data_IF_838488915669
#
_entry.id   IF_838488915669
#
_cell.length_a   1.000
_cell.length_b   1.000
_cell.length_c   1.000
_cell.angle_alpha   90.00
_cell.angle_beta   90.00
_cell.angle_gamma   90.00
#
_symmetry.space_group_name_H-M   'P 1'
#
loop_
_entity.id
_entity.type
_entity.pdbx_description
1 polymer ?
#
# COMPACT_ATOMS: atom_id res chain seq x y z
N UNK A 1 43.80 35.07 2.05
CA UNK A 1 44.58 35.45 3.69
C UNK A 1 43.32 35.10 4.45
N UNK A 2 42.63 34.65 4.72
CA UNK A 2 42.74 32.72 5.35
C UNK A 2 42.41 31.83 4.26
N UNK A 3 42.93 30.86 4.02
CA UNK A 3 42.92 29.46 3.91
C UNK A 3 42.50 28.66 4.74
N UNK A 4 41.32 27.99 4.22
CA UNK A 4 40.48 26.74 5.31
C UNK A 4 39.70 26.29 4.58
N UNK A 5 40.63 25.13 3.30
CA UNK A 5 39.28 24.25 2.27
C UNK A 5 39.42 23.37 3.33
N UNK A 6 38.18 23.06 4.09
CA UNK A 6 38.19 21.94 4.79
C UNK A 6 37.99 20.72 3.17
N UNK A 7 38.22 19.53 3.51
CA UNK A 7 38.65 18.41 1.98
C UNK A 7 36.84 18.08 2.34
N UNK A 8 36.70 18.29 0.74
CA UNK A 8 35.45 17.71 0.17
C UNK A 8 34.64 18.47 -0.79
N UNK A 9 34.63 19.72 -0.86
CA UNK A 9 33.32 20.23 -1.39
C UNK A 9 34.20 20.90 -2.76
N UNK A 10 34.27 20.65 -3.58
CA UNK A 10 34.45 21.22 -5.49
C UNK A 10 33.44 21.72 -5.99
N UNK A 11 33.42 22.90 -5.55
CA UNK A 11 32.40 24.19 -6.51
C UNK A 11 33.78 24.65 -7.46
N UNK A 12 33.23 24.81 -8.93
CA UNK A 12 34.01 25.51 -9.37
C UNK A 12 33.28 26.88 -9.15
N UNK A 13 34.30 28.09 -8.76
CA UNK A 13 34.13 29.55 -8.00
C UNK A 13 34.14 30.32 -9.94
N UNK A 14 34.35 29.89 -10.58
CA UNK A 14 34.47 30.45 -12.01
C UNK A 14 32.89 30.06 -12.54
N UNK A 15 32.69 29.09 -12.86
CA UNK A 15 31.27 28.99 -12.95
C UNK A 15 30.23 29.66 -12.04
N UNK A 16 30.38 29.24 -10.73
CA UNK A 16 29.52 29.69 -9.60
C UNK A 16 29.42 31.29 -9.78
N UNK A 17 30.51 31.75 -10.17
CA UNK A 17 30.73 33.52 -10.17
C UNK A 17 30.18 34.31 -11.42
N UNK A 18 29.99 33.15 -12.98
CA UNK A 18 29.11 33.60 -14.14
C UNK A 18 27.41 33.41 -13.64
N UNK A 19 27.56 32.33 -12.74
CA UNK A 19 26.41 32.04 -12.21
C UNK A 19 25.37 33.11 -11.74
N UNK A 20 25.87 32.98 -10.86
CA UNK A 20 25.69 34.48 -9.90
C UNK A 20 25.36 36.29 -10.56
N UNK A 21 26.14 36.16 -11.46
CA UNK A 21 26.21 37.61 -12.14
C UNK A 21 25.02 37.52 -13.40
N UNK A 22 24.62 36.32 -13.80
CA UNK A 22 23.53 36.25 -14.64
C UNK A 22 22.04 36.22 -13.71
N UNK A 23 22.21 35.08 -12.99
CA UNK A 23 21.05 35.51 -11.87
C UNK A 23 21.21 36.96 -11.34
N UNK A 24 21.63 37.57 -10.87
CA UNK A 24 21.49 39.01 -10.66
C UNK A 24 21.48 39.81 -11.49
N UNK A 25 21.56 39.59 -12.40
CA UNK A 25 21.13 40.35 -13.64
C UNK A 25 19.65 39.79 -14.88
N UNK A 26 19.31 38.71 -14.29
CA UNK A 26 17.91 38.08 -14.30
C UNK A 26 17.86 37.59 -15.95
N UNK A 27 19.41 37.48 -16.43
CA UNK A 27 19.93 37.02 -18.01
C UNK A 27 20.43 36.31 -17.96
N UNK A 28 20.61 35.00 -18.51
CA UNK A 28 21.34 33.59 -18.40
C UNK A 28 21.64 33.24 -19.69
N UNK A 29 21.75 34.10 -20.58
CA UNK A 29 22.17 34.21 -22.18
C UNK A 29 23.25 33.73 -22.04
N UNK A 30 23.99 34.85 -21.63
CA UNK A 30 25.83 34.31 -21.37
C UNK A 30 25.65 32.86 -21.08
N UNK A 31 25.41 32.29 -19.82
CA UNK A 31 25.88 31.26 -18.93
C UNK A 31 25.14 29.43 -20.41
N UNK A 32 23.95 30.07 -20.86
CA UNK A 32 23.70 29.23 -21.72
C UNK A 32 24.21 29.09 -23.18
N UNK A 33 25.13 30.52 -23.79
CA UNK A 33 25.61 30.33 -24.54
C UNK A 33 26.84 29.78 -24.18
N UNK A 34 27.45 30.16 -23.43
CA UNK A 34 29.07 29.52 -22.78
C UNK A 34 28.83 27.82 -22.99
N UNK A 35 27.74 27.46 -22.12
CA UNK A 35 27.14 25.97 -21.68
C UNK A 35 26.66 25.12 -23.67
N UNK A 36 26.33 25.95 -24.49
CA UNK A 36 26.52 25.10 -25.91
C UNK A 36 27.85 25.51 -26.43
N UNK A 37 28.67 26.35 -26.08
CA UNK A 37 30.52 25.94 -26.46
C UNK A 37 31.17 25.13 -26.07
N UNK A 38 30.56 24.96 -24.94
CA UNK A 38 31.49 24.07 -23.68
C UNK A 38 30.75 22.39 -23.38
N UNK A 39 29.99 21.47 -24.44
CA UNK A 39 29.05 20.77 -24.06
C UNK A 39 29.86 19.56 -23.14
N UNK A 40 31.04 19.33 -23.37
CA UNK A 40 31.78 17.92 -22.69
C UNK A 40 32.35 19.00 -21.29
N UNK A 41 32.13 20.02 -21.09
CA UNK A 41 32.58 20.96 -20.13
C UNK A 41 31.72 20.45 -18.47
N UNK A 42 32.79 19.65 -17.69
CA UNK A 42 31.50 19.54 -16.17
C UNK A 42 30.99 20.59 -15.26
N UNK A 43 30.39 20.74 -15.29
CA UNK A 43 29.38 21.89 -14.32
C UNK A 43 29.76 21.06 -12.67
N UNK A 44 30.39 21.71 -11.66
CA UNK A 44 30.65 21.40 -10.44
C UNK A 44 30.03 22.79 -9.27
N UNK A 45 29.23 22.33 -9.03
CA UNK A 45 28.50 23.12 -8.27
C UNK A 45 27.61 22.26 -6.77
N UNK A 46 28.66 21.25 -6.14
CA UNK A 46 28.59 20.53 -5.29
C UNK A 46 29.25 21.70 -3.71
N UNK A 47 27.89 21.77 -3.00
CA UNK A 47 27.51 22.26 -2.02
C UNK A 47 27.78 24.20 -2.13
N UNK A 48 27.29 24.39 -3.09
CA UNK A 48 26.96 25.81 -3.80
C UNK A 48 25.44 26.39 -3.65
N UNK A 49 26.03 27.60 -2.27
CA UNK A 49 24.89 28.53 -1.94
C UNK A 49 24.22 29.40 -3.25
N UNK A 50 22.96 28.58 -3.67
CA UNK A 50 22.42 28.78 -5.12
C UNK A 50 21.05 29.24 -4.60
N UNK A 51 20.66 29.74 -3.18
CA UNK A 51 19.59 30.07 -2.68
C UNK A 51 19.37 31.55 -3.49
N UNK A 52 17.93 31.33 -3.46
CA UNK A 52 17.43 32.79 -4.38
C UNK A 52 17.66 33.46 -5.35
N UNK A 53 18.77 32.36 -6.18
CA UNK A 53 19.31 32.29 -7.28
C UNK A 53 17.85 32.65 -8.87
N UNK A 54 18.06 33.47 -9.62
CA UNK A 54 17.46 33.65 -10.73
C UNK A 54 18.07 32.50 -12.04
N UNK A 55 17.51 31.16 -11.88
CA UNK A 55 17.82 29.93 -12.59
C UNK A 55 16.56 29.75 -13.81
N UNK A 56 15.80 30.62 -14.24
CA UNK A 56 14.71 30.53 -15.13
C UNK A 56 15.57 29.62 -16.27
N UNK A 57 15.24 28.79 -17.18
CA UNK A 57 15.85 28.15 -18.25
C UNK A 57 17.20 27.71 -18.20
N UNK A 58 17.63 27.94 -16.98
CA UNK A 58 19.39 27.63 -17.12
C UNK A 58 19.22 26.29 -17.35
N UNK A 59 20.79 25.97 -18.49
CA UNK A 59 21.41 24.64 -18.86
C UNK A 59 22.18 24.26 -17.44
N UNK A 60 21.96 23.23 -17.12
CA UNK A 60 22.55 22.49 -15.62
C UNK A 60 22.88 21.29 -15.96
N UNK A 61 22.38 20.98 -17.37
CA UNK A 61 22.60 19.32 -17.79
C UNK A 61 24.31 19.01 -17.38
N UNK A 62 24.10 17.67 -16.61
CA UNK A 62 25.09 16.76 -16.33
C UNK A 62 25.96 17.69 -15.14
N UNK A 63 25.71 18.63 -14.59
CA UNK A 63 25.88 19.40 -13.60
C UNK A 63 25.90 18.12 -11.71
N UNK A 64 26.99 18.45 -11.21
CA UNK A 64 27.20 17.85 -9.97
C UNK A 64 26.57 19.10 -8.88
N UNK A 65 25.30 19.01 -8.58
CA UNK A 65 24.60 19.87 -7.62
C UNK A 65 24.16 19.02 -6.29
N UNK A 66 25.44 18.58 -6.36
CA UNK A 66 25.37 17.27 -4.52
C UNK A 66 25.37 18.46 -3.54
N UNK A 67 24.46 18.51 -2.52
CA UNK A 67 24.74 19.52 -1.63
C UNK A 67 24.32 20.90 -2.10
N UNK A 68 24.00 21.04 -3.10
CA UNK A 68 23.85 22.33 -3.25
C UNK A 68 22.68 23.00 -2.73
N UNK A 69 22.15 24.77 -2.22
CA UNK A 69 21.18 24.94 -1.68
C UNK A 69 20.81 25.64 -2.66
N UNK A 70 19.55 25.60 -3.60
CA UNK A 70 18.27 25.83 -4.38
C UNK A 70 17.19 26.48 -3.58
N UNK A 71 17.27 26.89 -1.98
CA UNK A 71 15.96 27.49 -1.81
C UNK A 71 15.84 28.66 -1.93
N UNK A 72 14.50 28.76 -2.24
CA UNK A 72 13.55 30.13 -2.90
C UNK A 72 14.00 30.29 -4.38
N UNK A 73 15.40 29.35 -4.94
CA UNK A 73 15.35 29.53 -6.06
C UNK A 73 14.60 29.64 -7.38
N UNK A 74 14.56 30.48 -8.27
CA UNK A 74 13.48 30.31 -9.66
C UNK A 74 14.17 29.75 -10.72
N UNK A 75 14.10 28.23 -10.88
CA UNK A 75 14.78 27.54 -11.63
C UNK A 75 13.46 27.05 -12.50
N UNK A 76 12.53 27.73 -12.84
CA UNK A 76 11.30 27.35 -13.82
C UNK A 76 11.77 27.04 -15.17
N UNK A 77 11.61 26.10 -15.72
CA UNK A 77 11.52 25.70 -16.78
C UNK A 77 13.38 24.83 -16.91
N UNK A 78 14.30 25.18 -15.89
CA UNK A 78 16.00 24.58 -16.45
C UNK A 78 15.87 23.38 -16.84
N UNK A 79 16.90 22.97 -17.35
CA UNK A 79 17.35 21.52 -17.32
C UNK A 79 18.26 21.12 -16.16
N UNK A 80 18.46 20.26 -15.44
CA UNK A 80 19.06 19.44 -14.76
C UNK A 80 19.07 18.31 -15.47
N UNK A 81 18.87 17.76 -16.56
CA UNK A 81 18.98 16.36 -17.45
C UNK A 81 20.59 15.91 -16.79
N UNK A 82 20.29 14.34 -16.07
CA UNK A 82 21.55 13.73 -16.09
C UNK A 82 22.01 14.35 -14.85
N UNK A 83 21.38 15.58 -14.24
CA UNK A 83 22.73 16.42 -12.95
C UNK A 83 22.57 15.37 -11.48
N UNK A 84 23.89 15.57 -11.17
CA UNK A 84 23.88 14.57 -9.86
C UNK A 84 23.19 15.79 -8.55
N UNK A 85 22.45 15.65 -8.45
CA UNK A 85 21.51 16.61 -7.08
C UNK A 85 21.19 15.58 -5.77
N UNK A 86 22.19 14.46 -5.14
CA UNK A 86 22.17 14.33 -4.33
C UNK A 86 21.78 14.84 -3.01
N UNK A 87 21.36 14.68 -2.08
CA UNK A 87 21.35 15.59 -1.03
C UNK A 87 21.07 16.89 -1.18
N UNK A 88 20.75 17.75 -2.30
CA UNK A 88 20.39 18.93 -3.09
C UNK A 88 18.95 19.88 -2.47
N UNK A 89 19.36 20.95 -2.21
CA UNK A 89 17.70 21.67 -1.00
C UNK A 89 17.06 22.37 -2.16
N UNK A 90 16.27 22.29 -3.02
CA UNK A 90 14.95 22.79 -3.13
C UNK A 90 13.66 23.63 -2.91
N UNK A 91 13.88 23.69 -1.40
CA UNK A 91 12.91 24.03 -0.32
C UNK A 91 12.43 25.08 -1.02
N UNK A 92 10.72 25.37 -0.85
CA UNK A 92 10.06 26.77 -1.40
C UNK A 92 10.94 26.94 -2.40
N UNK A 93 11.47 26.57 -3.60
CA UNK A 93 11.96 26.77 -4.70
C UNK A 93 10.68 26.70 -5.90
N UNK A 94 11.15 27.54 -6.96
CA UNK A 94 10.10 27.58 -8.21
C UNK A 94 10.27 26.32 -9.02
N UNK A 95 10.29 24.86 -9.05
CA UNK A 95 10.52 24.38 -10.32
C UNK A 95 9.99 23.98 -10.97
N UNK A 96 8.87 25.20 -11.33
CA UNK A 96 7.86 24.71 -12.36
C UNK A 96 8.18 24.12 -14.01
N UNK A 97 7.72 23.11 -13.98
CA UNK A 97 8.38 22.60 -15.53
C UNK A 97 9.59 22.33 -15.32
N UNK A 98 10.90 22.06 -14.79
CA UNK A 98 12.07 21.43 -14.87
C UNK A 98 12.26 20.24 -15.30
N UNK A 99 13.44 20.10 -16.11
CA UNK A 99 13.48 19.05 -16.77
C UNK A 99 14.68 18.20 -15.74
N UNK A 100 14.76 17.22 -14.69
CA UNK A 100 14.76 16.22 -14.16
C UNK A 100 15.24 15.10 -14.77
N UNK A 101 15.44 14.65 -15.89
CA UNK A 101 15.32 13.55 -16.73
C UNK A 101 16.88 13.13 -16.14
N UNK A 102 16.45 11.69 -15.69
CA UNK A 102 17.87 10.67 -15.63
C UNK A 102 18.56 11.18 -14.35
N UNK A 103 18.17 12.45 -13.86
CA UNK A 103 18.76 13.00 -13.05
C UNK A 103 19.23 11.90 -11.40
N UNK A 104 19.99 12.41 -10.82
CA UNK A 104 20.27 11.37 -9.49
C UNK A 104 19.83 12.57 -8.12
N UNK A 105 18.39 12.28 -8.01
CA UNK A 105 17.76 13.35 -6.21
C UNK A 105 17.90 12.44 -5.24
N UNK A 106 18.74 11.80 -4.98
CA UNK A 106 18.93 10.77 -3.89
C UNK A 106 18.79 11.73 -2.02
N UNK A 107 17.69 11.61 -1.67
CA UNK A 107 17.57 12.46 -0.81
C UNK A 107 17.59 14.26 -0.75
N UNK A 108 17.21 14.68 -2.02
CA UNK A 108 17.02 15.66 -2.77
C UNK A 108 15.48 16.07 -1.83
N UNK A 109 16.17 17.25 -1.37
CA UNK A 109 14.58 18.38 -0.25
C UNK A 109 13.80 19.10 -1.34
N UNK A 110 12.69 18.99 -1.92
CA UNK A 110 12.20 19.51 -2.64
C UNK A 110 10.29 20.24 -1.75
N UNK A 111 10.80 19.62 -0.03
CA UNK A 111 9.94 20.54 0.39
C UNK A 111 9.23 21.70 -0.01
N UNK A 112 7.97 21.97 0.52
CA UNK A 112 7.46 22.78 -0.18
C UNK A 112 7.61 24.11 -1.61
N UNK A 113 8.36 22.94 -2.54
CA UNK A 113 8.39 23.34 -3.99
C UNK A 113 7.76 23.49 -4.96
N UNK A 114 7.33 24.38 -5.38
CA UNK A 114 6.35 24.21 -7.05
C UNK A 114 6.94 23.60 -8.05
N UNK A 115 6.91 22.22 -7.87
CA UNK A 115 7.41 21.37 -8.89
C UNK A 115 6.25 21.21 -10.23
N UNK A 116 5.17 21.84 -9.89
CA UNK A 116 4.15 21.57 -11.07
C UNK A 116 4.37 21.62 -12.75
N UNK A 117 4.10 20.57 -13.45
CA UNK A 117 4.76 19.66 -14.48
C UNK A 117 6.62 19.54 -14.76
N UNK A 118 6.71 19.29 -13.18
CA UNK A 118 8.20 19.23 -13.40
C UNK A 118 8.42 17.59 -13.90
N UNK A 119 9.45 17.95 -14.75
CA UNK A 119 9.60 15.72 -15.50
C UNK A 119 10.72 14.96 -14.70
N UNK A 120 10.84 14.36 -13.84
CA UNK A 120 11.48 13.15 -13.33
C UNK A 120 11.28 11.84 -13.97
N UNK A 121 11.88 11.82 -15.26
CA UNK A 121 11.48 10.34 -16.15
C UNK A 121 12.71 10.61 -16.04
N UNK A 122 12.60 8.69 -15.39
CA UNK A 122 13.35 7.91 -14.96
C UNK A 122 14.73 8.63 -14.12
N UNK A 123 14.00 9.48 -13.27
CA UNK A 123 14.73 10.43 -11.75
C UNK A 123 15.41 9.16 -10.97
N UNK A 124 16.14 9.42 -10.39
CA UNK A 124 16.55 8.62 -9.21
C UNK A 124 15.81 9.33 -7.57
N UNK A 125 14.99 9.31 -7.45
CA UNK A 125 14.22 10.21 -6.03
C UNK A 125 14.18 9.08 -4.81
N UNK A 126 14.72 8.35 -4.74
CA UNK A 126 14.86 7.67 -3.29
C UNK A 126 15.06 8.51 -1.94
N UNK A 127 14.00 7.89 -0.95
CA UNK A 127 14.13 9.02 0.23
C UNK A 127 14.45 10.58 -0.36
N UNK A 128 13.88 10.57 -1.62
CA UNK A 128 13.74 12.38 -1.42
C UNK A 128 12.67 12.66 -0.67
N UNK A 129 12.58 13.96 -0.51
CA UNK A 129 11.11 14.89 0.56
C UNK A 129 10.94 14.99 -0.50
N UNK A 130 9.20 15.28 -0.59
CA UNK A 130 8.27 16.22 -1.67
C UNK A 130 6.75 16.39 -0.93
N UNK A 131 7.33 16.32 0.51
CA UNK A 131 6.20 17.11 1.48
C UNK A 131 5.87 18.38 1.11
N UNK A 132 4.30 18.73 1.31
CA UNK A 132 3.74 19.91 0.88
C UNK A 132 4.19 20.64 -0.37
N UNK A 133 5.15 19.60 -1.15
CA UNK A 133 4.79 20.15 -2.66
C UNK A 133 3.77 20.32 -3.71
N UNK A 134 3.70 21.14 -4.48
CA UNK A 134 2.67 20.95 -5.49
C UNK A 134 3.62 20.23 -6.44
N UNK A 135 3.10 18.84 -6.71
CA UNK A 135 3.55 18.04 -7.58
C UNK A 135 2.22 17.88 -9.07
N UNK A 136 1.38 18.82 -9.32
CA UNK A 136 0.17 18.78 -10.02
C UNK A 136 0.75 18.63 -11.41
N UNK A 137 0.54 17.43 -12.22
CA UNK A 137 1.11 17.30 -14.00
C UNK A 137 2.52 16.76 -13.86
N UNK A 138 3.19 16.72 -12.97
CA UNK A 138 4.76 16.17 -12.39
C UNK A 138 4.65 15.05 -13.01
N UNK A 139 6.00 14.65 -13.71
CA UNK A 139 5.95 13.25 -14.71
C UNK A 139 6.78 12.63 -13.82
N UNK A 140 6.73 11.50 -13.15
CA UNK A 140 7.58 10.36 -12.16
C UNK A 140 7.85 8.99 -13.53
N UNK A 141 7.11 9.30 -14.64
CA UNK A 141 7.53 7.90 -15.38
C UNK A 141 8.42 7.34 -15.63
N UNK A 142 8.74 5.85 -14.66
CA UNK A 142 9.86 5.02 -14.25
C UNK A 142 10.52 5.64 -13.56
N UNK A 143 10.55 6.60 -12.40
CA UNK A 143 10.89 7.37 -11.49
C UNK A 143 11.37 5.78 -10.60
N UNK A 144 12.56 6.60 -9.65
CA UNK A 144 13.01 5.21 -8.54
C UNK A 144 12.60 6.23 -7.10
N UNK A 145 11.38 6.10 -6.99
CA UNK A 145 10.64 6.72 -5.58
C UNK A 145 10.73 6.13 -4.28
N UNK A 146 11.45 5.41 -4.10
CA UNK A 146 11.27 4.44 -2.44
C UNK A 146 11.67 5.22 -1.74
N UNK A 147 10.90 4.82 -0.09
CA UNK A 147 10.92 5.59 0.43
C UNK A 147 10.48 7.18 0.85
N UNK A 148 10.28 7.86 -0.23
CA UNK A 148 10.26 9.27 -0.80
C UNK A 148 8.67 9.55 -0.28
N UNK A 149 9.37 10.73 0.52
CA UNK A 149 7.89 11.22 1.46
C UNK A 149 6.79 12.41 0.66
N UNK A 150 6.08 11.99 0.23
CA UNK A 150 4.63 13.41 -0.55
C UNK A 150 4.27 13.55 0.35
N UNK A 151 4.15 13.45 1.75
CA UNK A 151 2.84 13.64 2.64
C UNK A 151 2.38 15.49 2.32
N UNK A 152 1.10 15.45 2.27
CA UNK A 152 0.70 16.42 2.06
C UNK A 152 0.90 17.06 0.76
N UNK A 153 1.21 16.58 -0.21
CA UNK A 153 1.48 16.79 -1.47
C UNK A 153 0.47 17.45 -2.58
N UNK A 154 0.34 18.18 -3.43
CA UNK A 154 -0.54 18.15 -4.76
C UNK A 154 -0.12 17.26 -5.45
N UNK A 155 -0.72 15.72 -6.12
CA UNK A 155 -0.27 15.52 -6.92
C UNK A 155 -1.19 15.06 -7.67
N UNK A 156 -2.39 16.13 -7.93
CA UNK A 156 -3.08 16.40 -8.86
C UNK A 156 -3.08 15.83 -10.59
N UNK A 157 -3.64 14.67 -10.86
CA UNK A 157 -3.06 14.62 -12.59
C UNK A 157 -1.36 14.04 -12.47
N UNK A 158 -0.91 13.88 -12.18
CA UNK A 158 0.76 13.56 -11.49
C UNK A 158 1.19 12.03 -12.28
N UNK A 159 1.90 11.63 -13.16
CA UNK A 159 2.22 10.63 -13.67
C UNK A 159 3.57 9.55 -13.07
N UNK A 160 3.06 8.84 -12.27
CA UNK A 160 3.67 7.70 -11.86
C UNK A 160 3.86 6.05 -12.21
N UNK A 161 3.52 6.23 -13.35
CA UNK A 161 3.06 4.80 -14.32
C UNK A 161 4.80 4.29 -14.50
N UNK A 162 4.80 2.82 -13.79
CA UNK A 162 5.75 2.12 -14.14
C UNK A 162 6.67 2.69 -12.86
N UNK A 163 6.46 3.65 -11.94
CA UNK A 163 7.36 3.86 -11.00
C UNK A 163 7.75 2.84 -10.08
N UNK A 164 8.92 3.44 -9.42
CA UNK A 164 9.08 2.51 -8.20
C UNK A 164 8.79 2.95 -6.84
N UNK A 165 7.80 3.30 -6.05
CA UNK A 165 7.06 3.93 -5.32
C UNK A 165 7.26 3.22 -4.21
N UNK A 166 7.82 1.82 -4.00
CA UNK A 166 8.15 1.11 -2.41
C UNK A 166 8.35 1.63 -1.72
N UNK A 167 7.63 1.73 -0.68
CA UNK A 167 7.80 2.21 1.23
C UNK A 167 7.49 3.70 0.76
N UNK A 168 6.85 4.39 -0.39
CA UNK A 168 6.42 5.62 -0.17
C UNK A 168 5.16 6.32 0.85
N UNK A 169 5.19 7.46 1.19
CA UNK A 169 4.74 8.00 1.92
C UNK A 169 3.85 9.30 0.97
N UNK A 170 2.43 8.76 0.73
CA UNK A 170 1.41 9.43 0.21
C UNK A 170 0.52 9.87 1.16
N UNK A 171 0.87 9.55 2.31
CA UNK A 171 0.09 10.29 3.18
C UNK A 171 -1.07 12.02 3.27
N UNK A 172 -2.15 12.22 2.98
CA UNK A 172 -2.70 12.71 2.60
C UNK A 172 -2.56 13.61 1.74
N UNK A 173 -2.61 12.75 0.66
CA UNK A 173 -1.88 13.71 -0.66
C UNK A 173 -3.70 13.78 -1.41
N UNK A 174 -3.37 14.76 -2.28
CA UNK A 174 -4.67 15.08 -3.32
C UNK A 174 -4.12 14.23 -4.65
N UNK A 175 -5.06 13.41 -4.21
CA UNK A 175 -4.11 12.24 -5.47
C UNK A 175 -5.27 11.90 -6.79
N UNK A 176 -6.10 13.36 -7.33
CA UNK A 176 -7.26 13.40 -8.31
C UNK A 176 -6.58 13.49 -9.20
N UNK A 177 -6.97 12.08 -10.46
CA UNK A 177 -6.70 12.04 -11.41
C UNK A 177 -4.93 11.28 -11.65
N UNK A 178 -4.10 10.61 -10.76
CA UNK A 178 -3.03 9.81 -10.50
C UNK A 178 -2.64 9.04 -10.92
N UNK A 179 -2.01 8.75 -12.13
CA UNK A 179 -1.22 7.58 -13.21
C UNK A 179 -0.39 6.81 -12.43
N UNK A 180 -0.89 6.14 -11.86
CA UNK A 180 -0.34 5.23 -10.72
C UNK A 180 0.32 3.47 -11.65
N UNK A 181 -0.58 3.17 -12.78
CA UNK A 181 -0.66 2.30 -14.14
C UNK A 181 1.32 1.60 -13.49
N UNK A 182 0.83 0.13 -13.45
CA UNK A 182 2.53 -0.89 -13.65
C UNK A 182 3.42 -0.26 -12.19
N UNK A 183 2.39 0.87 -11.36
CA UNK A 183 3.91 1.18 -10.21
C UNK A 183 4.15 0.04 -9.41
N UNK A 184 4.90 0.23 -8.37
CA UNK A 184 5.33 -0.67 -7.36
C UNK A 184 5.00 0.04 -6.26
N UNK A 185 3.92 0.04 -5.78
CA UNK A 185 3.55 0.24 -4.46
C UNK A 185 3.83 -0.53 -3.10
N UNK A 186 4.34 -1.91 -3.16
CA UNK A 186 4.49 -2.40 -2.33
C UNK A 186 5.36 -1.55 -0.58
N UNK A 187 4.56 -1.83 0.09
CA UNK A 187 4.85 -1.11 1.43
C UNK A 187 4.30 0.55 0.94
N UNK A 188 4.11 1.02 0.03
CA UNK A 188 3.37 2.50 0.37
C UNK A 188 2.40 2.80 1.17
N UNK A 189 2.10 3.88 1.68
CA UNK A 189 0.98 4.28 2.40
C UNK A 189 0.26 5.30 1.40
N UNK A 190 -0.71 4.96 1.89
CA UNK A 190 -1.94 6.11 0.88
C UNK A 190 -3.01 6.80 1.82
N UNK A 191 -2.72 6.31 3.20
CA UNK A 191 -4.06 7.37 4.01
C UNK A 191 -4.66 8.45 3.65
N UNK A 192 -5.56 8.57 3.96
CA UNK A 192 -6.61 9.73 3.78
C UNK A 192 -5.99 10.57 2.61
N UNK A 193 -5.83 9.50 1.29
CA UNK A 193 -5.31 10.46 -0.03
C UNK A 193 -6.97 10.49 -0.56
N UNK A 194 -7.17 11.64 -1.37
CA UNK A 194 -8.37 12.20 -2.52
C UNK A 194 -8.12 11.31 -3.47
N UNK A 195 -9.17 10.45 -3.92
CA UNK A 195 -9.11 10.13 -5.08
C UNK A 195 -10.26 10.21 -5.89
N UNK A 196 -10.22 10.01 -7.11
CA UNK A 196 -11.56 10.36 -7.97
C UNK A 196 -11.80 9.25 -9.25
N UNK A 197 -12.89 9.46 -10.13
CA UNK A 197 -12.73 8.35 -11.27
C UNK A 197 -11.67 8.13 -12.16
N UNK A 198 -11.28 8.93 -12.43
CA UNK A 198 -9.85 9.23 -13.15
C UNK A 198 -8.88 8.05 -12.68
N UNK A 199 -8.45 8.17 -11.32
CA UNK A 199 -7.75 7.00 -10.81
C UNK A 199 -8.03 5.56 -11.31
N UNK A 200 -6.92 4.82 -11.84
CA UNK A 200 -6.67 4.09 -12.03
C UNK A 200 -5.07 3.58 -11.49
N UNK A 201 -5.57 1.37 -10.94
CA UNK A 201 -5.03 0.90 -10.43
C UNK A 201 -5.06 -0.44 -10.79
N UNK A 202 -3.64 -0.29 -12.20
CA UNK A 202 -3.78 -1.68 -13.01
C UNK A 202 -2.35 -2.18 -13.03
N UNK A 203 -2.56 -3.61 -13.01
CA UNK A 203 -1.37 -3.90 -13.16
C UNK A 203 0.14 -3.07 -12.13
N UNK A 204 -0.28 -2.78 -11.06
CA UNK A 204 0.38 -2.23 -9.77
C UNK A 204 0.85 -3.52 -8.66
N UNK A 205 2.37 -3.52 -8.60
CA UNK A 205 2.54 -4.42 -7.25
C UNK A 205 2.14 -3.61 -6.15
N UNK A 206 1.22 -4.75 -5.12
CA UNK A 206 0.34 -4.24 -4.10
C UNK A 206 1.28 -5.72 -3.42
N UNK A 207 1.59 -5.28 -1.66
CA UNK A 207 1.62 -6.41 -0.92
C UNK A 207 0.58 -6.00 0.70
N UNK A 208 0.64 -6.54 1.71
CA UNK A 208 0.03 -6.56 2.74
C UNK A 208 0.53 -6.00 3.09
N UNK A 209 1.91 -4.61 3.07
CA UNK A 209 1.97 -3.34 4.03
C UNK A 209 1.42 -2.37 2.96
N UNK A 210 0.86 -2.28 1.70
CA UNK A 210 0.36 -1.55 1.07
C UNK A 210 -0.70 -0.64 1.69
N UNK A 211 -0.86 0.17 1.67
CA UNK A 211 -2.26 0.70 2.68
C UNK A 211 -2.94 2.02 2.03
N UNK A 212 -4.52 2.00 2.46
CA UNK A 212 -5.20 3.09 1.56
C UNK A 212 -6.02 3.04 2.87
N UNK A 213 -5.69 3.78 3.92
CA UNK A 213 -6.99 3.29 5.11
C UNK A 213 -7.47 5.24 4.88
N UNK A 214 -9.07 5.35 5.22
CA UNK A 214 -9.18 5.93 4.59
C UNK A 214 -9.89 6.58 3.08
N UNK A 215 -8.68 6.06 2.30
CA UNK A 215 -8.98 6.19 0.77
C UNK A 215 -10.36 5.82 0.35
N UNK A 216 -11.27 6.80 -0.45
CA UNK A 216 -12.50 6.30 -0.95
C UNK A 216 -12.30 5.63 -2.47
N UNK A 217 -12.13 4.08 -2.30
CA UNK A 217 -11.84 2.92 -3.53
C UNK A 217 -13.63 3.13 -3.96
N UNK A 218 -14.63 3.88 -4.05
CA UNK A 218 -15.59 3.35 -4.58
C UNK A 218 -15.37 3.89 -6.54
N UNK A 219 -14.84 4.99 -6.30
CA UNK A 219 -15.06 5.46 -7.88
C UNK A 219 -14.07 5.23 -8.47
N UNK A 220 -12.94 4.61 -7.62
CA UNK A 220 -10.92 4.40 -8.43
C UNK A 220 -11.27 2.67 -9.65
N UNK A 221 -11.32 2.89 -10.54
CA UNK A 221 -10.85 1.56 -11.40
C UNK A 221 -9.89 0.76 -10.49
N UNK A 222 -10.14 -0.62 -10.24
CA UNK A 222 -9.46 -1.56 -9.58
C UNK A 222 -9.26 -2.50 -10.08
N UNK A 223 -8.73 -3.35 -10.42
CA UNK A 223 -8.70 -4.59 -11.13
C UNK A 223 -9.15 -5.70 -9.70
N UNK A 224 -10.17 -6.64 -9.80
CA UNK A 224 -11.11 -7.19 -8.97
C UNK A 224 -9.92 -7.88 -7.37
N UNK A 225 -8.72 -8.77 -8.46
CA UNK A 225 -7.91 -9.55 -7.40
C UNK A 225 -6.83 -8.09 -6.45
N UNK A 226 -6.98 -7.20 -6.90
CA UNK A 226 -6.41 -5.99 -6.44
C UNK A 226 -6.63 -5.35 -5.40
N UNK A 227 -8.31 -5.30 -5.89
CA UNK A 227 -9.58 -4.42 -4.78
C UNK A 227 -9.64 -5.35 -3.87
N UNK A 228 -10.11 -6.41 -4.13
CA UNK A 228 -9.97 -7.73 -2.41
C UNK A 228 -8.70 -7.22 -1.86
N UNK A 229 -7.41 -7.53 -2.01
CA UNK A 229 -6.20 -7.07 -1.47
C UNK A 229 -6.52 -6.15 -0.53
N UNK A 230 -6.50 -4.75 -1.19
CA UNK A 230 -6.55 -3.64 -0.69
C UNK A 230 -7.33 -3.17 0.18
N UNK A 231 -8.90 -3.89 0.18
CA UNK A 231 -10.16 -3.60 1.14
C UNK A 231 -9.60 -4.75 2.04
N UNK A 232 -8.93 -5.50 2.37
CA UNK A 232 -8.21 -6.26 2.92
C UNK A 232 -7.55 -5.55 4.07
N UNK A 233 -6.61 -5.20 3.11
CA UNK A 233 -5.03 -4.02 3.94
C UNK A 233 -6.36 -2.86 4.95
N UNK A 234 -6.90 -2.49 4.14
CA UNK A 234 -7.79 -1.44 5.12
C UNK A 234 -7.99 -1.91 6.42
N UNK A 235 -9.21 -3.48 6.19
CA UNK A 235 -9.78 -3.51 7.38
C UNK A 235 -8.72 -4.16 8.29
N UNK A 236 -7.71 -4.82 7.94
CA UNK A 236 -6.35 -5.27 8.68
C UNK A 236 -5.93 -4.13 9.76
N UNK A 237 -5.70 -3.02 9.09
CA UNK A 237 -5.29 -1.38 9.84
C UNK A 237 -5.90 -1.04 10.70
N UNK A 238 -7.32 -1.07 9.95
CA UNK A 238 -8.48 -0.67 10.94
C UNK A 238 -8.25 -1.34 12.54
N UNK A 239 -8.37 -2.84 11.91
CA UNK A 239 -8.91 -3.33 13.69
C UNK A 239 -7.16 -3.94 14.29
N UNK A 240 -6.28 -3.61 13.74
CA UNK A 240 -4.99 -3.18 14.44
C UNK A 240 -4.99 -2.23 15.28
N UNK A 241 -5.26 -1.14 14.72
CA UNK A 241 -5.68 0.18 15.07
C UNK A 241 -6.56 -0.09 16.11
N UNK A 242 -7.35 -0.19 16.05
CA UNK A 242 -8.79 -0.59 17.61
C UNK A 242 -8.30 -1.22 18.51
N UNK A 243 -7.19 -2.59 18.14
CA UNK A 243 -7.10 -3.07 19.04
C UNK A 243 -5.80 -2.60 20.21
N UNK A 244 -4.65 -1.39 19.40
CA UNK A 244 -4.09 -1.00 20.36
C UNK A 244 -4.63 -0.17 21.15
N UNK A 245 -5.63 0.89 20.78
CA UNK A 245 -6.76 2.08 21.29
C UNK A 245 -7.05 1.12 22.67
N UNK A 246 -8.25 0.32 22.22
CA UNK A 246 -8.96 -0.71 22.99
C UNK A 246 -8.07 -1.34 24.06
N UNK A 247 -6.82 -1.51 24.24
CA UNK A 247 -5.84 -2.34 25.16
C UNK A 247 -5.79 -2.50 26.11
N UNK A 248 -6.78 -1.75 27.00
CA UNK A 248 -7.65 -1.54 28.40
C UNK A 248 -7.67 -2.86 28.70
N UNK A 249 -8.71 -2.97 27.87
CA UNK A 249 -9.87 -4.39 27.73
C UNK A 249 -8.81 -5.28 26.86
N UNK A 250 -7.84 -6.05 27.08
CA UNK A 250 -7.68 -7.22 26.53
C UNK A 250 -8.38 -8.70 26.41
N UNK A 251 -8.63 -8.90 27.52
CA UNK A 251 -9.88 -9.70 27.60
C UNK A 251 -10.67 -10.20 26.71
N UNK A 252 -11.74 -8.39 26.69
CA UNK A 252 -12.54 -8.64 25.72
C UNK A 252 -12.21 -8.38 23.76
N UNK A 253 -10.65 -8.09 24.00
CA UNK A 253 -10.32 -7.94 22.53
C UNK A 253 -10.20 -9.75 22.08
N UNK A 254 -9.84 -10.11 22.54
CA UNK A 254 -9.44 -12.00 22.19
C UNK A 254 -10.10 -12.31 21.42
N UNK A 255 -11.60 -12.30 21.57
CA UNK A 255 -12.32 -12.99 20.90
C UNK A 255 -12.60 -12.34 19.01
N UNK A 256 -12.31 -11.07 19.44
CA UNK A 256 -12.65 -10.54 17.80
C UNK A 256 -11.35 -10.67 17.40
N UNK A 257 -10.22 -10.32 18.12
CA UNK A 257 -8.96 -10.21 17.42
C UNK A 257 -8.64 -11.82 17.02
N UNK A 258 -8.90 -12.86 17.36
CA UNK A 258 -8.64 -14.29 17.03
C UNK A 258 -10.12 -14.68 15.65
N UNK A 259 -10.94 -13.66 16.23
CA UNK A 259 -12.09 -14.19 14.68
C UNK A 259 -11.03 -13.63 13.28
N UNK A 260 -10.83 -12.65 13.45
CA UNK A 260 -10.46 -11.74 11.86
C UNK A 260 -8.78 -12.40 11.45
N UNK A 261 -8.26 -12.79 13.02
CA UNK A 261 -7.15 -13.70 12.36
C UNK A 261 -7.63 -14.72 11.22
N UNK A 262 -8.90 -16.55 12.18
CA UNK A 262 -8.81 -16.69 11.31
C UNK A 262 -9.47 -16.57 10.11
N UNK A 263 -10.27 -15.80 9.69
CA UNK A 263 -11.06 -15.35 8.51
C UNK A 263 -10.06 -15.18 7.50
N UNK A 264 -8.53 -14.26 7.80
CA UNK A 264 -7.82 -13.66 7.45
C UNK A 264 -8.14 -12.26 6.92
N UNK A 265 -9.10 -11.45 7.84
CA UNK A 265 -9.45 -10.41 7.88
C UNK A 265 -10.91 -10.25 6.24
N UNK A 266 -11.49 -11.41 5.96
CA UNK A 266 -12.39 -12.07 5.66
C UNK A 266 -11.87 -11.81 3.89
N UNK A 267 -10.80 -11.68 3.99
CA UNK A 267 -10.40 -12.22 2.27
C UNK A 267 -9.71 -13.99 1.67
N UNK A 268 -9.64 -14.45 2.24
CA UNK A 268 -9.02 -16.32 1.89
C UNK A 268 -10.46 -17.19 2.28
N UNK A 269 -11.05 -17.27 1.58
CA UNK A 269 -12.15 -18.43 1.52
C UNK A 269 -11.55 -19.34 1.81
N UNK A 270 -10.82 -20.19 1.44
CA UNK A 270 -9.84 -21.47 1.73
C UNK A 270 -9.81 -21.29 3.01
N UNK A 271 -9.22 -20.51 3.82
CA UNK A 271 -9.02 -20.11 5.11
C UNK A 271 -10.39 -19.99 6.30
N UNK A 272 -11.15 -19.90 5.25
CA UNK A 272 -12.65 -19.75 6.35
C UNK A 272 -13.12 -21.29 6.63
N UNK A 273 -13.14 -22.26 4.73
CA UNK A 273 -13.57 -23.19 5.01
C UNK A 273 -12.79 -24.16 5.42
N UNK A 274 -11.29 -23.98 5.52
CA UNK A 274 -10.58 -25.08 6.80
C UNK A 274 -10.94 -24.98 7.93
N UNK A 275 -10.98 -23.59 8.53
CA UNK A 275 -11.40 -23.58 10.00
C UNK A 275 -12.89 -23.78 10.45
N UNK A 276 -13.67 -23.33 9.36
CA UNK A 276 -15.23 -24.42 9.63
C UNK A 276 -15.19 -25.53 9.89
N UNK A 277 -14.36 -26.07 9.15
CA UNK A 277 -14.19 -27.66 9.07
C UNK A 277 -13.51 -28.27 10.13
N UNK A 278 -12.01 -27.47 10.84
CA UNK A 278 -11.73 -27.48 11.95
C UNK A 278 -12.55 -27.72 12.94
N UNK A 279 -13.37 -26.37 13.21
CA UNK A 279 -14.20 -26.61 14.54
C UNK A 279 -15.57 -27.59 14.63
N UNK A 280 -15.65 -27.75 13.50
CA UNK A 280 -16.37 -29.38 13.25
C UNK A 280 -16.17 -30.65 13.66
N UNK A 281 -14.50 -30.72 13.41
CA UNK A 281 -14.16 -31.94 14.25
C UNK A 281 -13.24 -31.47 15.80
N UNK A 282 -13.30 -30.26 16.23
CA UNK A 282 -12.82 -29.84 17.08
C UNK A 282 -14.33 -30.52 18.43
N UNK A 283 -15.35 -30.14 18.08
CA UNK A 283 -16.60 -30.16 18.40
C UNK A 283 -16.84 -32.04 18.57
N UNK A 284 -16.84 -32.58 17.70
CA UNK A 284 -17.57 -34.11 17.79
C UNK A 284 -16.20 -34.62 18.18
N UNK A 285 -14.57 -34.39 18.74
CA UNK A 285 -13.92 -34.77 19.20
C UNK A 285 -13.78 -34.44 20.58
N UNK A 286 -14.66 -33.40 20.99
CA UNK A 286 -14.92 -33.50 22.65
C UNK A 286 -16.31 -33.98 22.90
N UNK A 287 -17.07 -34.14 21.98
CA UNK A 287 -18.38 -34.86 22.09
C UNK A 287 -18.09 -36.40 22.33
N UNK A 288 -17.10 -36.66 21.37
CA UNK A 288 -16.45 -38.40 21.97
C UNK A 288 -15.78 -38.55 22.88
N UNK A 289 -15.29 -37.29 23.86
CA UNK A 289 -14.28 -38.13 24.84
C UNK A 289 -14.91 -37.65 25.93
N UNK A 290 -16.19 -36.81 26.01
CA UNK A 290 -17.04 -36.72 26.91
C UNK A 290 -18.73 -37.11 26.60
N UNK A 291 -19.28 -38.17 26.13
CA UNK A 291 -20.20 -38.76 25.63
C UNK A 291 -21.11 -38.01 26.53
N UNK A 292 -21.11 -38.34 27.81
CA UNK A 292 -22.14 -38.68 29.04
C UNK A 292 -22.79 -37.02 29.21
N UNK A 293 -21.54 -35.90 28.51
CA UNK A 293 -22.96 -34.74 28.31
C UNK A 293 -24.10 -34.38 27.33
N UNK A 294 -23.85 -35.55 26.75
CA UNK A 294 -25.08 -35.85 25.93
C UNK A 294 -26.33 -36.84 25.68
N UNK A 295 -27.22 -36.86 25.56
CA UNK A 295 -28.47 -37.80 25.30
C UNK A 295 -29.04 -37.89 24.30
N UNK A 296 -29.64 -39.28 24.00
CA UNK A 296 -30.54 -39.53 22.89
C UNK A 296 -31.81 -40.13 23.96
N UNK A 297 -32.94 -39.72 23.38
CA UNK A 297 -34.11 -40.20 24.11
C UNK A 297 -34.49 -39.95 25.52
N UNK A 298 -33.46 -38.94 26.09
CA UNK A 298 -33.40 -38.90 27.34
C UNK A 298 -32.13 -39.57 28.07
N UNK A 299 -31.96 -40.49 27.33
CA UNK A 299 -31.10 -41.90 28.16
C UNK A 299 -29.11 -41.46 27.73
N UNK A 300 -28.91 -41.01 28.57
CA UNK A 300 -26.84 -40.52 28.52
C UNK A 300 -26.08 -41.58 27.46
N UNK A 301 -25.32 -40.31 26.53
CA UNK A 301 -24.63 -41.56 25.57
C UNK A 301 -23.25 -41.86 26.44
N UNK A 302 -23.13 -43.86 27.01
CA UNK A 302 -21.92 -43.93 27.21
C UNK A 302 -20.88 -43.93 26.81
N UNK A 303 -19.41 -44.94 27.13
CA UNK A 303 -18.03 -44.25 26.60
C UNK A 303 -17.80 -45.55 25.69
N UNK A 304 -17.83 -44.78 24.12
CA UNK A 304 -17.77 -45.95 23.09
C UNK A 304 -15.90 -45.78 22.65
N UNK A 305 -15.43 -47.12 22.56
CA UNK A 305 -14.44 -47.15 21.81
C UNK A 305 -14.28 -46.89 20.86
N UNK A 306 -13.10 -46.48 19.56
CA UNK A 306 -13.73 -46.60 18.34
C UNK A 306 -14.10 -47.74 17.76
N UNK A 307 -15.09 -48.15 16.84
CA UNK A 307 -15.57 -48.98 16.26
C UNK A 307 -16.71 -50.30 17.34
N UNK A 308 -17.66 -49.44 17.27
CA UNK A 308 -19.02 -50.21 17.56
C UNK A 308 -20.06 -50.27 16.44
N UNK A 309 -21.17 -50.92 16.48
CA UNK A 309 -22.10 -51.22 15.11
C UNK A 309 -23.62 -51.27 16.11
N UNK A 310 -23.56 -50.87 17.99
CA UNK A 310 -24.70 -51.15 18.11
C UNK A 310 -24.50 -50.82 19.75
N UNK A 311 -24.87 -49.44 20.14
CA UNK A 311 -25.34 -48.82 21.55
C UNK A 311 -24.77 -47.48 22.24
N UNK A 312 -23.53 -47.10 21.31
CA UNK A 312 -22.85 -46.19 22.15
C UNK A 312 -21.97 -45.21 21.52
N UNK A 313 -21.94 -43.71 21.70
CA UNK A 313 -21.61 -42.58 20.77
C UNK A 313 -20.29 -42.81 19.66
N UNK A 314 -20.66 -42.96 18.43
CA UNK A 314 -19.87 -43.35 17.30
C UNK A 314 -19.17 -41.90 17.00
N UNK A 315 -17.83 -41.48 17.02
CA UNK A 315 -17.25 -40.40 16.07
C UNK A 315 -18.28 -39.85 15.28
N UNK A 316 -18.46 -40.72 14.05
CA UNK A 316 -19.43 -40.27 12.97
C UNK A 316 -20.55 -40.08 13.25
N UNK A 317 -21.65 -40.06 14.63
CA UNK A 317 -22.36 -39.64 14.73
C UNK A 317 -22.28 -38.10 15.29
N UNK A 318 -21.05 -38.17 16.22
CA UNK A 318 -20.75 -36.85 17.09
C UNK A 318 -20.31 -35.77 15.88
N UNK A 319 -19.79 -36.04 14.83
CA UNK A 319 -19.52 -35.33 13.96
C UNK A 319 -20.85 -34.73 12.88
N UNK A 320 -21.81 -35.91 12.52
CA UNK A 320 -23.22 -35.57 12.04
C UNK A 320 -23.92 -34.08 13.24
N UNK A 321 -23.60 -34.66 14.31
CA UNK A 321 -24.15 -33.72 15.73
C UNK A 321 -23.75 -32.51 15.26
N UNK A 322 -22.10 -32.18 15.38
CA UNK A 322 -21.89 -30.94 15.66
C UNK A 322 -22.12 -30.07 13.77
N UNK A 323 -22.13 -30.87 12.85
CA UNK A 323 -22.31 -30.05 11.73
C UNK A 323 -23.18 -29.68 11.46
N UNK A 324 -24.71 -30.44 12.13
CA UNK A 324 -26.16 -29.72 12.46
C UNK A 324 -26.30 -28.99 12.92
N UNK A 325 -25.56 -28.81 14.58
CA UNK A 325 -25.60 -28.16 15.39
C UNK A 325 -24.97 -26.43 14.90
N UNK A 326 -23.60 -26.39 13.88
CA UNK A 326 -22.77 -25.69 13.10
C UNK A 326 -24.00 -24.87 11.74
N UNK A 327 -24.27 -25.81 11.53
CA UNK A 327 -25.12 -25.78 9.90
C UNK A 327 -26.85 -25.25 9.88
N UNK A 328 -27.14 -26.00 10.97
CA UNK A 328 -28.74 -25.99 10.87
C UNK A 328 -29.27 -25.83 12.32
N UNK A 329 -30.33 -25.49 12.34
CA UNK A 329 -30.90 -24.93 14.16
C UNK A 329 -31.12 -26.30 14.85
N UNK A 330 -29.87 -26.92 14.72
CA UNK A 330 -30.10 -27.84 15.98
C UNK A 330 -31.38 -28.95 15.57
N UNK A 331 -31.57 -29.61 14.36
CA UNK A 331 -32.38 -30.90 14.13
C UNK A 331 -31.58 -32.01 14.00
N UNK A 332 -31.01 -32.63 15.35
CA UNK A 332 -30.56 -33.14 15.80
C UNK A 332 -31.37 -34.36 16.75
N UNK A 333 -30.99 -35.91 16.81
CA UNK A 333 -32.15 -36.28 17.87
C UNK A 333 -31.07 -36.24 18.89
N UNK A 334 -29.94 -35.66 18.87
CA UNK A 334 -28.64 -35.77 20.35
C UNK A 334 -29.21 -34.24 20.75
N UNK A 335 -29.58 -34.41 22.37
CA UNK A 335 -29.92 -33.61 23.26
C UNK A 335 -28.66 -33.26 24.38
N UNK A 336 -28.80 -32.17 25.11
CA UNK A 336 -28.07 -32.21 26.21
C UNK A 336 -28.57 -33.51 27.26
N UNK A 337 -27.71 -34.11 28.04
CA UNK A 337 -28.23 -34.89 29.01
C UNK A 337 -29.00 -34.37 30.09
N UNK A 338 -29.88 -35.11 30.60
CA UNK A 338 -30.48 -34.56 31.52
C UNK A 338 -30.43 -35.69 33.29
N UNK A 339 -29.69 -34.88 34.36
CA UNK A 339 -29.82 -35.90 35.33
C UNK A 339 -30.62 -35.66 36.68
N UNK A 340 -31.47 -36.50 36.86
CA UNK A 340 -32.15 -35.45 38.46
C UNK A 340 -33.29 -34.34 37.76
N UNK A 341 -33.51 -33.92 36.71
CA UNK A 341 -33.93 -33.09 36.10
C UNK A 341 -33.58 -31.59 35.94
N UNK A 342 -32.10 -32.10 36.32
CA UNK A 342 -31.34 -30.34 35.60
C UNK A 342 -30.51 -31.47 34.50
N UNK A 343 -30.34 -29.95 33.60
CA UNK A 343 -29.74 -30.21 32.69
C UNK A 343 -28.11 -30.07 33.17
N UNK A 344 -26.97 -31.28 31.98
CA UNK A 344 -25.78 -31.30 32.82
C UNK A 344 -25.40 -29.77 32.10
N UNK A 345 -24.93 -29.05 33.02
CA UNK A 345 -24.04 -27.64 32.55
C UNK A 345 -23.38 -27.34 31.57
N UNK A 346 -22.17 -28.17 32.01
CA UNK A 346 -21.01 -28.35 30.71
C UNK A 346 -21.60 -28.47 29.74
N UNK A 347 -22.73 -29.56 29.38
CA UNK A 347 -23.19 -29.48 28.09
C UNK A 347 -24.07 -28.45 27.53
N UNK A 348 -24.44 -28.25 28.12
CA UNK A 348 -25.57 -26.70 27.92
C UNK A 348 -24.18 -25.61 26.96
N UNK A 349 -23.07 -25.58 27.49
CA UNK A 349 -21.69 -24.28 27.29
C UNK A 349 -21.57 -25.15 26.33
N UNK A 350 -21.39 -26.06 26.02
CA UNK A 350 -20.29 -26.74 24.59
C UNK A 350 -21.14 -26.52 23.76
N UNK A 351 -22.99 -27.41 23.86
CA UNK A 351 -23.75 -27.27 22.91
C UNK A 351 -23.60 -25.88 21.90
N UNK A 352 -24.29 -24.91 23.37
CA UNK A 352 -24.43 -23.40 23.07
C UNK A 352 -22.88 -22.60 22.55
N UNK A 353 -21.79 -23.21 22.84
CA UNK A 353 -20.57 -22.60 22.30
C UNK A 353 -20.52 -22.96 20.45
N UNK A 354 -20.44 -24.06 20.39
CA UNK A 354 -21.08 -24.84 19.25
C UNK A 354 -21.66 -24.22 18.45
N UNK A 355 -22.91 -23.75 19.00
CA UNK A 355 -24.10 -23.29 18.10
C UNK A 355 -23.67 -21.52 17.80
N UNK A 356 -23.11 -20.80 18.78
CA UNK A 356 -22.28 -19.51 18.41
C UNK A 356 -21.17 -19.68 17.16
N UNK A 357 -20.45 -20.84 17.28
CA UNK A 357 -19.10 -20.88 16.70
C UNK A 357 -19.85 -21.26 15.16
N UNK A 358 -20.46 -21.93 15.26
CA UNK A 358 -21.09 -22.52 14.00
C UNK A 358 -22.04 -21.13 13.27
N UNK A 359 -23.10 -20.46 13.76
CA UNK A 359 -23.54 -18.94 13.24
C UNK A 359 -22.98 -18.41 12.76
N UNK A 360 -21.54 -17.88 13.13
CA UNK A 360 -20.99 -16.92 13.20
C UNK A 360 -20.15 -17.14 11.79
N UNK A 361 -19.51 -18.58 12.27
CA UNK A 361 -18.45 -18.95 10.84
C UNK A 361 -19.58 -19.32 9.25
N UNK A 362 -21.15 -19.46 9.46
CA UNK A 362 -21.82 -19.99 8.30
C UNK A 362 -21.83 -18.41 8.00
N UNK A 363 -21.93 -17.34 8.65
CA UNK A 363 -22.65 -15.83 8.19
C UNK A 363 -21.40 -15.48 7.68
N UNK A 364 -19.66 -15.66 7.93
CA UNK A 364 -18.46 -15.72 7.08
C UNK A 364 -18.76 -16.14 5.85
N UNK A 365 -18.64 -17.61 6.05
CA UNK A 365 -18.86 -18.49 4.82
C UNK A 365 -19.73 -17.95 3.70
N UNK A 366 -21.19 -17.84 4.15
CA UNK A 366 -22.26 -16.92 3.48
C UNK A 366 -21.85 -15.63 2.57
N UNK A 367 -21.36 -14.68 3.67
CA UNK A 367 -20.80 -13.13 3.21
C UNK A 367 -19.24 -13.60 1.99
N UNK A 368 -18.88 -14.56 2.06
CA UNK A 368 -17.39 -15.14 1.03
C UNK A 368 -17.70 -15.52 -0.30
N UNK A 369 -18.39 -16.55 -0.08
CA UNK A 369 -19.54 -17.09 -1.18
C UNK A 369 -20.24 -15.98 -1.66
N UNK A 370 -20.89 -15.07 -1.39
CA UNK A 370 -21.78 -14.19 -2.22
C UNK A 370 -20.40 -13.26 -2.67
N UNK A 371 -19.36 -12.49 -1.96
CA UNK A 371 -18.18 -12.10 -3.12
C UNK A 371 -17.62 -13.01 -3.77
N UNK A 372 -17.49 -13.50 -4.09
CA UNK A 372 -17.49 -14.67 -4.96
C UNK A 372 -18.49 -14.83 -6.36
N UNK A 373 -19.25 -15.07 -5.99
CA UNK A 373 -20.55 -14.52 -7.10
C UNK A 373 -20.55 -13.50 -7.45
N UNK A 374 -20.36 -12.74 -6.81
CA UNK A 374 -20.63 -10.97 -7.48
C UNK A 374 -19.42 -10.44 -8.35
N UNK A 375 -18.52 -11.94 -8.14
CA UNK A 375 -16.72 -11.29 -8.67
C UNK A 375 -17.38 -11.90 -10.33
N UNK A 376 -17.43 -10.76 -11.02
CA UNK A 376 -17.51 -11.12 -12.56
C UNK A 376 -16.57 -12.37 -13.22
N UNK A 377 -16.73 -13.75 -12.61
CA UNK A 377 -16.09 -15.02 -13.84
C UNK A 377 -14.66 -14.27 -13.53
N UNK A 378 -13.92 -15.40 -13.96
CA UNK A 378 -12.38 -15.89 -13.95
C UNK A 378 -12.21 -14.46 -15.06
N UNK A 379 -10.82 -13.44 -14.06
CA UNK A 379 -10.51 -12.44 -14.39
C UNK A 379 -10.77 -11.60 -15.40
N UNK A 380 -11.60 -10.61 -15.99
CA UNK A 380 -11.54 -9.87 -17.50
C UNK A 380 -10.19 -9.61 -17.73
N UNK A 381 -9.15 -9.81 -18.17
CA UNK A 381 -7.83 -9.60 -18.92
C UNK A 381 -8.44 -8.57 -20.11
N UNK A 382 -7.81 -7.71 -19.43
CA UNK A 382 -8.29 -6.34 -20.07
C UNK A 382 -7.71 -6.82 -22.11
N UNK A 383 -8.31 -6.97 -22.98
CA UNK A 383 -7.70 -7.15 -24.23
C UNK A 383 -6.08 -6.53 -23.91
N UNK A 384 -5.02 -7.20 -24.07
CA UNK A 384 -3.83 -6.45 -24.38
C UNK A 384 -4.12 -5.58 -25.84
N UNK A 385 -3.98 -4.73 -25.59
CA UNK A 385 -3.60 -3.60 -26.77
C UNK A 385 -2.20 -4.22 -27.37
N UNK A 386 -2.30 -5.43 -28.21
CA UNK A 386 -0.93 -5.75 -29.07
C UNK A 386 -0.84 -5.21 -30.21
N UNK A 387 -1.98 -3.90 -30.17
CA UNK A 387 -1.80 -3.40 -31.61
C UNK A 387 -1.01 -2.07 -31.57
N UNK A 388 -0.81 -1.66 -30.12
CA UNK A 388 0.22 -0.34 -30.10
C UNK A 388 1.10 -0.37 -30.11
N UNK A 389 1.80 -1.67 -29.38
CA UNK A 389 3.52 -2.14 -29.33
C UNK A 389 4.14 -2.25 -30.92
N UNK A 390 3.29 -3.21 -31.34
CA UNK A 390 4.00 -2.98 -33.35
C UNK A 390 4.60 -1.58 -33.87
N UNK A 391 3.20 -0.75 -33.47
CA UNK A 391 3.43 0.88 -34.22
C UNK A 391 4.47 1.73 -33.47
N UNK A 392 4.88 1.05 -32.29
CA UNK A 392 6.06 1.89 -31.37
C UNK A 392 7.44 1.45 -31.86
N UNK A 393 7.51 0.13 -32.68
CA UNK A 393 8.69 -0.65 -32.94
C UNK A 393 8.59 -0.20 -34.46
N UNK A 394 8.01 0.94 -34.79
CA UNK A 394 8.18 1.43 -36.44
C UNK A 394 8.27 2.73 -36.23
N UNK A 395 8.10 3.22 -35.25
CA UNK A 395 8.63 4.27 -35.15
C UNK A 395 10.09 4.66 -34.46
N UNK A 396 10.73 3.33 -33.77
CA UNK A 396 11.84 3.35 -33.18
C UNK A 396 13.05 3.02 -34.30
N UNK A 397 12.62 2.77 -35.59
CA UNK A 397 13.80 2.45 -36.82
C UNK A 397 13.94 3.58 -37.77
#
# INVERSE_FOLDING_TARGET
MNDEYEEGYKCDIEQYRMLKRCSDEQDLTEWNDWRKAHPDEKIFLQGADLSSFWLMKSDLHGANCQRADFKNANCQRATFWKANCQDAYFREANCQGVKFLDAQCLRADFEMANCEGADFWNAKCQRAKFSFTNCQKAIFFLAQCQDAKFSFANCHGANFRRANCQGADFNVVNCQGIKIDKANLKNASFQNVILNHETQIIDCKIDDKTDFTNASLSSVIIEPGKRAKLEQNIRRFGWEKWYGETATRKIATFPVRFFWLISDYGYNTKNVLFWFLLFIIVFATIYTLCPSMLAISGEPLTLCTFWCLDGVANFWQMLAFATSTMVTLGFSNINVAVTDGMPHMLGMIVVSLNLMVGYFMLAVLVTRLAILFQTMGPGYVPIKQKDKMENDKRLLR
#
